data_IF_062157634740
#
_entry.id   IF_062157634740
#
_cell.length_a   1.000
_cell.length_b   1.000
_cell.length_c   1.000
_cell.angle_alpha   90.00
_cell.angle_beta   90.00
_cell.angle_gamma   90.00
#
_symmetry.space_group_name_H-M   'P 1'
#
loop_
_entity.id
_entity.type
_entity.pdbx_description
1 polymer ?
#
# COMPACT_ATOMS: atom_id res chain seq x y z
N UNK A 1 2.02 -6.83 -6.24
CA UNK A 1 0.50 -5.83 -6.05
C UNK A 1 -0.45 -6.82 -6.41
N UNK A 2 -1.03 -7.06 -7.26
CA UNK A 2 -2.24 -8.23 -7.54
C UNK A 2 -2.10 -9.17 -6.54
N UNK A 3 -1.25 -9.98 -6.33
CA UNK A 3 -1.24 -10.89 -5.57
C UNK A 3 -1.83 -10.83 -3.87
N UNK A 4 -1.17 -9.78 -3.47
CA UNK A 4 -1.51 -9.29 -2.25
C UNK A 4 -3.59 -8.49 -2.42
N UNK A 5 -3.73 -8.01 -3.62
CA UNK A 5 -5.56 -7.58 -3.52
C UNK A 5 -6.13 -9.24 -3.78
N UNK A 6 -5.76 -10.06 -4.74
CA UNK A 6 -6.08 -11.42 -5.33
C UNK A 6 -6.43 -12.06 -3.21
N UNK A 7 -5.21 -11.88 -2.84
CA UNK A 7 -5.49 -12.82 -1.39
C UNK A 7 -6.42 -12.43 -0.40
N UNK A 8 -6.49 -10.89 -0.98
CA UNK A 8 -7.06 -9.60 0.11
C UNK A 8 -8.73 -10.27 -0.07
N UNK A 9 -8.98 -10.43 -1.41
CA UNK A 9 -10.29 -10.71 -2.14
C UNK A 9 -10.86 -11.81 -1.43
N UNK A 10 -9.94 -12.60 -1.47
CA UNK A 10 -10.14 -14.11 -1.23
C UNK A 10 -10.65 -14.55 0.40
N UNK A 11 -9.64 -13.58 1.00
CA UNK A 11 -10.08 -13.76 3.00
C UNK A 11 -11.27 -13.17 2.98
N UNK A 12 -12.09 -12.67 2.14
CA UNK A 12 -13.63 -12.04 2.50
C UNK A 12 -13.51 -10.73 3.74
N UNK A 13 -12.56 -10.05 3.85
CA UNK A 13 -12.51 -8.76 4.44
C UNK A 13 -13.86 -8.18 4.64
N UNK A 14 -14.09 -7.21 5.66
CA UNK A 14 -15.50 -6.13 6.15
C UNK A 14 -14.82 -5.23 5.35
N UNK A 15 -15.55 -4.29 4.85
CA UNK A 15 -15.37 -2.67 4.12
C UNK A 15 -14.43 -2.03 5.34
N UNK A 16 -15.05 -2.16 6.60
CA UNK A 16 -14.27 -1.47 7.88
C UNK A 16 -12.48 -2.38 7.64
N UNK A 17 -12.38 -3.52 7.30
CA UNK A 17 -11.37 -3.89 7.86
C UNK A 17 -10.14 -3.44 6.68
N UNK A 18 -10.37 -3.37 5.56
CA UNK A 18 -10.43 -2.70 4.39
C UNK A 18 -9.95 -1.41 4.48
N UNK A 19 -10.58 -0.53 5.23
CA UNK A 19 -10.47 1.08 5.22
C UNK A 19 -9.02 1.25 6.30
N UNK A 20 -9.49 0.06 7.52
CA UNK A 20 -8.02 0.38 8.55
C UNK A 20 -6.80 -0.18 7.83
N UNK A 21 -6.62 -1.27 6.71
CA UNK A 21 -5.51 -1.73 5.95
C UNK A 21 -4.74 -0.54 4.93
N UNK A 22 -5.84 0.09 4.08
CA UNK A 22 -5.75 1.33 3.34
C UNK A 22 -5.15 2.24 3.76
N UNK A 23 -5.61 2.60 5.61
CA UNK A 23 -4.86 3.65 6.48
C UNK A 23 -3.40 2.85 7.17
N UNK A 24 -3.56 1.83 7.11
CA UNK A 24 -2.36 1.23 7.52
C UNK A 24 -0.75 1.27 6.39
N UNK A 25 -1.39 1.02 5.52
CA UNK A 25 -0.10 1.41 4.54
C UNK A 25 -0.09 2.78 4.07
N UNK A 26 -1.34 4.15 3.86
CA UNK A 26 -0.61 5.27 4.22
C UNK A 26 -0.02 5.56 5.49
N UNK A 27 -0.05 5.00 6.38
CA UNK A 27 0.97 5.50 8.15
C UNK A 27 2.52 4.76 7.27
N UNK A 28 2.44 3.50 6.44
CA UNK A 28 3.96 2.57 6.86
C UNK A 28 4.21 3.79 5.56
N UNK A 29 3.82 4.66 4.64
CA UNK A 29 4.48 5.16 3.79
C UNK A 29 5.41 6.32 4.19
N UNK A 30 4.59 6.87 5.24
CA UNK A 30 4.89 8.46 5.81
C UNK A 30 6.06 7.75 7.00
N UNK A 31 5.78 7.03 7.26
CA UNK A 31 6.67 6.16 9.00
C UNK A 31 8.04 5.94 7.72
N UNK A 32 8.25 4.86 6.66
CA UNK A 32 9.44 5.15 5.95
C UNK A 32 10.09 5.76 5.40
N UNK A 33 9.29 7.65 5.18
CA UNK A 33 9.90 8.49 4.99
C UNK A 33 10.43 9.26 6.33
N UNK A 34 9.91 9.03 7.29
CA UNK A 34 10.37 9.54 8.46
C UNK A 34 11.66 8.90 9.38
N UNK A 35 11.28 7.76 8.93
CA UNK A 35 12.54 6.64 10.13
C UNK A 35 13.35 6.00 8.85
N UNK A 36 13.21 6.46 7.91
CA UNK A 36 14.59 5.80 6.53
C UNK A 36 15.44 7.17 6.43
N UNK A 37 17.06 7.23 6.97
CA UNK A 37 18.19 8.15 6.72
C UNK A 37 18.23 7.88 4.87
N UNK A 38 18.49 8.66 4.49
CA UNK A 38 18.82 8.89 2.81
C UNK A 38 19.96 8.44 2.58
N UNK A 39 21.11 8.68 3.82
CA UNK A 39 22.57 8.10 3.51
C UNK A 39 22.78 7.31 4.68
N UNK A 40 23.35 6.76 4.90
CA UNK A 40 24.39 5.92 6.05
C UNK A 40 25.70 5.72 6.22
N UNK A 41 26.31 6.32 7.39
CA UNK A 41 28.11 6.61 7.30
C UNK A 41 28.61 5.45 7.84
N UNK A 42 29.28 5.18 7.06
CA UNK A 42 30.63 3.74 8.31
C UNK A 42 31.57 5.14 8.09
N UNK A 43 32.57 4.01 9.03
CA UNK A 43 33.59 4.85 9.09
C UNK A 43 34.63 4.72 8.27
N UNK A 44 34.22 4.45 7.25
CA UNK A 44 35.38 4.51 5.86
C UNK A 44 34.57 4.52 4.09
N UNK A 45 33.13 4.98 4.80
CA UNK A 45 32.21 4.69 3.51
C UNK A 45 30.99 5.46 3.94
N UNK A 46 30.43 5.63 2.62
CA UNK A 46 28.63 6.19 3.27
C UNK A 46 27.90 5.66 1.92
N UNK A 47 26.76 4.85 2.48
CA UNK A 47 25.77 4.07 1.12
C UNK A 47 24.97 4.54 1.18
N UNK A 48 24.21 5.35 -0.15
CA UNK A 48 23.53 6.10 -0.89
C UNK A 48 22.23 5.21 -0.29
N UNK A 49 21.13 5.60 0.23
CA UNK A 49 19.84 4.61 0.57
C UNK A 49 18.76 4.77 0.32
N UNK A 50 18.73 6.44 -0.33
CA UNK A 50 17.35 7.21 -0.84
C UNK A 50 16.72 6.53 -2.05
N UNK A 51 17.46 5.22 -2.91
CA UNK A 51 16.34 4.46 -3.84
C UNK A 51 16.01 3.46 -3.06
N UNK A 52 16.48 3.04 -2.22
CA UNK A 52 15.79 2.08 -1.33
C UNK A 52 14.41 2.25 -0.74
N UNK A 53 14.55 3.79 0.08
CA UNK A 53 13.92 4.54 0.86
C UNK A 53 12.63 4.66 0.03
N UNK A 54 13.08 5.30 -1.23
CA UNK A 54 11.85 5.92 -2.21
C UNK A 54 11.31 4.60 -2.63
N UNK A 55 11.77 3.29 -3.04
CA UNK A 55 11.05 2.11 -3.34
C UNK A 55 10.25 1.68 -2.32
N UNK A 56 10.79 1.85 -0.90
CA UNK A 56 9.67 1.15 -0.06
C UNK A 56 8.50 2.24 -0.03
N UNK A 57 8.74 3.58 -0.05
CA UNK A 57 7.31 4.16 0.41
C UNK A 57 6.90 4.02 -1.32
N UNK A 58 7.05 4.17 -2.30
CA UNK A 58 6.25 3.85 -3.34
C UNK A 58 5.16 2.23 -3.47
N UNK A 59 6.30 1.19 -3.07
CA UNK A 59 5.63 -0.07 -2.87
C UNK A 59 4.62 0.05 -1.65
N UNK A 60 4.40 0.68 -0.70
CA UNK A 60 3.11 0.98 0.19
C UNK A 60 1.89 1.65 -0.68
N UNK A 61 2.10 2.76 -1.22
CA UNK A 61 1.31 3.76 -1.76
C UNK A 61 0.67 3.10 -3.19
N UNK A 62 1.48 1.69 -3.86
CA UNK A 62 0.88 1.17 -5.07
C UNK A 62 0.00 0.01 -4.28
N UNK A 63 0.57 -0.91 -2.85
CA UNK A 63 -0.63 -1.78 -2.65
C UNK A 63 -1.62 -0.91 -2.02
N UNK A 64 -1.99 0.49 -1.62
CA UNK A 64 -2.70 1.25 -1.16
C UNK A 64 -3.82 1.80 -2.49
N UNK A 65 -3.30 2.34 -3.36
CA UNK A 65 -3.53 2.42 -4.89
C UNK A 65 -4.63 1.05 -5.32
N UNK A 66 -4.07 0.06 -5.29
CA UNK A 66 -4.56 -1.16 -5.95
C UNK A 66 -5.67 -1.69 -5.24
N UNK A 67 -5.83 -1.53 -3.82
CA UNK A 67 -7.11 -1.92 -2.79
C UNK A 67 -8.03 -1.40 -2.87
N UNK A 68 -7.60 0.13 -3.24
CA UNK A 68 -8.68 1.49 -3.39
C UNK A 68 -9.42 1.19 -4.93
N UNK A 69 -8.84 0.90 -5.91
CA UNK A 69 -9.45 0.12 -7.22
C UNK A 69 -10.23 -0.83 -7.17
N UNK A 70 -9.59 -1.69 -6.35
CA UNK A 70 -10.24 -3.32 -6.19
C UNK A 70 -11.67 -2.89 -5.38
N UNK A 71 -11.52 -2.02 -4.49
CA UNK A 71 -13.08 -1.12 -3.94
C UNK A 71 -14.07 -1.03 -4.46
N UNK A 72 -13.31 -0.01 -5.43
CA UNK A 72 -14.37 0.99 -6.21
C UNK A 72 -14.65 0.17 -7.56
N UNK A 73 -13.83 -0.89 -7.97
CA UNK A 73 -14.83 -2.06 -9.19
C UNK A 73 -15.87 -2.75 -8.47
N UNK A 74 -15.50 -3.30 -7.01
CA UNK A 74 -16.60 -4.02 -6.45
C UNK A 74 -17.39 -3.41 -6.64
N UNK A 75 -17.88 -2.21 -5.76
CA UNK A 75 -18.69 -1.51 -5.04
C UNK A 75 -19.40 -1.23 -6.96
N UNK A 76 -18.94 -0.57 -7.71
CA UNK A 76 -19.51 -0.84 -9.16
C UNK A 76 -19.93 -2.03 -9.40
N UNK A 77 -19.59 -2.86 -9.56
CA UNK A 77 -19.96 -4.38 -9.99
C UNK A 77 -21.46 -4.68 -9.18
N UNK A 78 -21.23 -4.06 -8.09
CA UNK A 78 -22.68 -5.00 -6.57
C UNK A 78 -23.64 -3.66 -7.18
N UNK A 79 -23.51 -2.19 -7.26
CA UNK A 79 -24.58 -1.42 -7.63
C UNK A 79 -24.93 -1.54 -9.26
N UNK A 80 -24.10 -2.21 -10.08
CA UNK A 80 -24.62 -2.59 -11.52
C UNK A 80 -25.66 -3.65 -11.37
N UNK A 81 -25.48 -4.62 -10.61
CA UNK A 81 -26.24 -5.75 -9.97
C UNK A 81 -27.44 -5.74 -9.64
N UNK A 82 -27.28 -4.61 -9.16
CA UNK A 82 -28.83 -3.80 -8.14
C UNK A 82 -29.64 -3.21 -9.13
N UNK A 83 -29.23 -2.35 -9.72
CA UNK A 83 -30.05 -1.48 -10.75
C UNK A 83 -30.72 -2.36 -12.30
N UNK A 84 -29.78 -3.07 -12.82
CA UNK A 84 -30.09 -4.03 -13.70
C UNK A 84 -30.91 -5.33 -13.28
#
# INVERSE_FOLDING_TARGET
VEEHVQAWADAGHELHETQEEIQRLAKMAVAVEDKSESQVSFRLLVVDTSSAKAALADKALQLRSALLQWLDATWTADNQAVVN
#
